data_IF_689264468685
#
_entry.id   IF_689264468685
#
_cell.length_a   1.000
_cell.length_b   1.000
_cell.length_c   1.000
_cell.angle_alpha   90.00
_cell.angle_beta   90.00
_cell.angle_gamma   90.00
#
_symmetry.space_group_name_H-M   'P 1'
#
loop_
_entity.id
_entity.type
_entity.pdbx_description
1 polymer ?
#
# COMPACT_ATOMS: atom_id res chain seq x y z
N UNK A 1 15.05 7.52 16.30
CA UNK A 1 14.47 6.09 16.57
C UNK A 1 14.02 6.03 14.97
N UNK A 2 14.44 5.75 14.28
CA UNK A 2 14.08 5.44 12.89
C UNK A 2 13.80 3.83 12.55
N UNK A 3 14.38 2.80 12.96
CA UNK A 3 14.31 1.47 12.74
C UNK A 3 13.05 1.21 14.02
N UNK A 4 11.88 1.20 14.29
CA UNK A 4 11.14 0.92 14.55
C UNK A 4 9.75 1.06 14.13
N UNK A 5 8.96 0.03 14.44
CA UNK A 5 7.53 0.28 14.07
C UNK A 5 6.82 1.59 13.89
N UNK A 6 5.67 1.67 13.02
CA UNK A 6 4.95 2.95 13.12
C UNK A 6 3.91 2.63 14.19
N UNK A 7 3.85 3.61 15.45
CA UNK A 7 2.66 3.06 16.24
C UNK A 7 1.53 3.47 16.12
N UNK A 8 0.50 3.29 17.28
CA UNK A 8 -1.05 3.29 16.10
C UNK A 8 -1.32 4.84 16.07
N UNK A 9 -0.41 5.87 16.39
CA UNK A 9 -0.75 7.12 16.14
C UNK A 9 -1.09 7.90 15.12
N UNK A 10 0.75 7.25 14.98
CA UNK A 10 1.36 7.59 13.29
C UNK A 10 0.41 6.91 12.11
N UNK A 11 0.06 5.59 12.16
CA UNK A 11 -0.79 5.03 11.67
C UNK A 11 -2.00 5.64 11.15
N UNK A 12 -2.71 6.26 12.35
CA UNK A 12 -3.95 6.72 12.37
C UNK A 12 -3.69 8.46 11.19
N UNK A 13 -2.84 8.74 11.84
CA UNK A 13 -2.39 10.00 10.80
C UNK A 13 -2.61 9.95 9.16
N UNK A 14 -1.96 8.40 8.96
CA UNK A 14 -1.52 8.00 7.47
C UNK A 14 -3.14 7.56 6.64
N UNK A 15 -4.24 7.04 7.57
CA UNK A 15 -5.41 6.71 7.59
C UNK A 15 -5.84 8.19 7.09
N UNK A 16 -6.19 9.10 8.36
CA UNK A 16 -7.08 10.54 8.24
C UNK A 16 -6.06 11.18 6.87
N UNK A 17 -4.90 11.23 6.76
CA UNK A 17 -4.26 12.04 5.19
C UNK A 17 -5.03 11.21 3.94
N UNK A 18 -5.13 9.66 3.61
CA UNK A 18 -5.91 9.20 2.79
C UNK A 18 -7.45 9.14 2.88
N UNK A 19 -7.98 9.62 4.01
CA UNK A 19 -9.68 10.02 3.99
C UNK A 19 -9.18 11.17 3.74
N UNK A 20 -8.75 12.02 3.86
CA UNK A 20 -8.90 13.68 3.48
C UNK A 20 -8.26 13.90 1.91
N UNK A 21 -7.91 12.60 1.40
CA UNK A 21 -7.22 13.00 0.15
C UNK A 21 -8.09 12.49 -0.79
N UNK A 22 -9.14 10.99 -0.53
CA UNK A 22 -10.20 10.25 -0.89
C UNK A 22 -11.24 11.41 -1.99
N UNK A 23 -11.60 12.39 -1.20
CA UNK A 23 -12.67 13.42 -2.21
C UNK A 23 -12.03 14.28 -3.36
N UNK A 24 -10.47 14.68 -2.60
CA UNK A 24 -9.64 15.51 -4.07
C UNK A 24 -9.87 14.33 -5.38
N UNK A 25 -9.60 13.63 -5.01
CA UNK A 25 -9.35 12.55 -6.27
C UNK A 25 -10.58 12.41 -7.23
N UNK A 26 -11.98 12.63 -5.93
CA UNK A 26 -13.32 12.44 -7.08
C UNK A 26 -13.21 13.99 -8.18
N UNK A 27 -13.33 14.85 -7.37
CA UNK A 27 -13.44 16.27 -8.14
C UNK A 27 -12.19 16.38 -9.04
N UNK A 28 -10.93 15.28 -9.54
CA UNK A 28 -9.81 15.45 -10.46
C UNK A 28 -8.66 16.10 -10.04
N UNK A 29 -9.06 17.06 -9.05
CA UNK A 29 -7.79 18.41 -8.62
C UNK A 29 -6.87 17.36 -7.92
N UNK A 30 -7.34 16.22 -7.18
CA UNK A 30 -6.45 15.61 -6.13
C UNK A 30 -6.12 14.71 -7.13
N UNK A 31 -5.69 14.39 -8.01
CA UNK A 31 -5.14 12.57 -8.71
C UNK A 31 -3.82 12.73 -8.94
N UNK A 32 -3.22 14.24 -9.94
CA UNK A 32 -1.88 13.89 -9.74
C UNK A 32 -1.27 14.02 -8.37
N UNK A 33 -1.44 14.88 -7.80
CA UNK A 33 -0.80 14.69 -6.13
C UNK A 33 -0.93 13.37 -5.55
N UNK A 34 -1.90 12.39 -5.75
CA UNK A 34 -1.95 11.27 -4.96
C UNK A 34 -1.47 10.34 -6.36
N UNK A 35 -1.04 10.60 -7.77
CA UNK A 35 -0.40 9.96 -8.28
C UNK A 35 1.04 9.81 -7.51
N UNK A 36 1.54 10.88 -7.55
CA UNK A 36 2.89 10.98 -7.06
C UNK A 36 3.20 10.28 -6.54
N UNK A 37 2.29 10.05 -5.00
CA UNK A 37 2.51 9.76 -3.63
C UNK A 37 2.41 8.12 -3.89
N UNK A 38 1.04 7.31 -4.27
CA UNK A 38 1.14 6.01 -4.69
C UNK A 38 2.18 5.76 -5.57
N UNK A 39 3.07 6.40 -6.70
CA UNK A 39 4.05 5.61 -7.28
C UNK A 39 5.49 5.55 -6.20
N UNK A 40 5.45 6.99 -5.45
CA UNK A 40 6.53 7.26 -4.31
C UNK A 40 6.31 6.06 -3.67
N UNK A 41 5.46 5.12 -2.87
CA UNK A 41 5.30 3.85 -2.24
C UNK A 41 5.52 3.12 -3.07
N UNK A 42 5.04 2.82 -4.17
CA UNK A 42 5.17 1.30 -5.04
C UNK A 42 6.74 1.42 -5.54
N UNK A 43 7.33 2.51 -5.55
CA UNK A 43 8.47 2.41 -5.92
C UNK A 43 9.84 2.19 -4.85
N UNK A 44 8.77 2.83 -3.84
CA UNK A 44 9.87 2.35 -2.41
C UNK A 44 9.57 1.03 -2.11
N UNK A 45 8.45 0.73 -1.90
CA UNK A 45 8.51 -0.48 -1.74
C UNK A 45 8.84 -1.76 -2.71
N UNK A 46 9.23 -1.60 -3.94
CA UNK A 46 9.99 -2.19 -4.92
C UNK A 46 11.53 -2.14 -4.76
N UNK A 47 12.03 -0.97 -4.56
CA UNK A 47 13.49 -0.82 -4.65
C UNK A 47 14.01 -0.63 -2.97
N UNK A 48 13.16 -0.79 -2.17
CA UNK A 48 13.33 -1.08 -0.34
C UNK A 48 14.39 0.57 -0.35
N UNK A 49 13.80 1.51 -1.02
CA UNK A 49 14.76 2.90 -1.11
C UNK A 49 13.96 4.00 -0.67
N UNK A 50 13.70 4.42 0.70
CA UNK A 50 12.59 5.73 1.22
C UNK A 50 13.25 6.82 0.62
N UNK A 51 14.45 7.14 -0.57
CA UNK A 51 14.26 8.57 -1.08
C UNK A 51 13.09 8.55 -2.74
N UNK A 52 12.45 7.61 -2.83
CA UNK A 52 10.87 7.72 -3.56
C UNK A 52 10.20 8.31 -3.28
N UNK A 53 9.89 8.18 -1.59
CA UNK A 53 9.48 9.26 -0.80
C UNK A 53 9.44 10.46 -0.65
N UNK A 54 11.18 10.84 -0.23
CA UNK A 54 11.48 12.06 -0.69
C UNK A 54 10.97 12.94 -1.80
N UNK A 55 11.17 11.89 -2.79
CA UNK A 55 11.18 12.72 -4.41
C UNK A 55 10.15 12.85 -4.44
N UNK A 56 8.64 12.16 -4.08
CA UNK A 56 7.17 12.04 -4.41
C UNK A 56 6.96 13.33 -3.57
N UNK A 57 7.05 13.01 -2.42
CA UNK A 57 6.77 14.08 -1.53
C UNK A 57 6.96 15.50 -1.82
N UNK A 58 8.25 15.80 -2.43
CA UNK A 58 9.18 16.88 -3.17
C UNK A 58 7.81 17.45 -4.53
N UNK A 59 7.88 16.08 -5.34
CA UNK A 59 7.23 16.73 -6.10
C UNK A 59 5.69 17.26 -6.19
N UNK A 60 4.66 16.27 -5.37
CA UNK A 60 3.68 16.90 -4.52
C UNK A 60 3.72 17.98 -4.20
N UNK A 61 4.40 18.61 -3.02
CA UNK A 61 4.95 20.11 -2.67
C UNK A 61 4.83 21.09 -4.18
N UNK A 62 5.38 20.56 -4.79
CA UNK A 62 5.80 21.67 -6.02
C UNK A 62 4.63 21.51 -6.96
N UNK A 63 4.25 20.75 -7.56
CA UNK A 63 2.53 21.01 -7.76
C UNK A 63 1.62 22.17 -6.94
N UNK A 64 1.55 21.43 -5.50
CA UNK A 64 0.58 22.39 -4.75
C UNK A 64 0.70 23.83 -4.72
N UNK A 65 2.35 23.96 -4.66
CA UNK A 65 2.89 25.22 -4.14
C UNK A 65 2.70 25.82 -5.89
N UNK A 66 2.73 25.36 -6.89
CA UNK A 66 2.12 26.33 -8.33
C UNK A 66 1.13 26.25 -8.35
N UNK A 67 -0.12 25.19 -7.69
CA UNK A 67 -1.66 25.89 -7.87
C UNK A 67 -1.90 26.88 -6.95
N UNK A 68 -1.19 26.92 -5.45
CA UNK A 68 -1.23 28.03 -4.40
C UNK A 68 -0.97 29.20 -4.77
N UNK A 69 -0.04 29.55 -5.80
CA UNK A 69 0.42 30.70 -6.25
C UNK A 69 -0.52 31.18 -7.60
N UNK A 70 -0.69 29.83 -8.33
CA UNK A 70 -2.30 30.51 -9.31
C UNK A 70 -3.11 31.35 -8.74
N UNK A 71 -3.71 30.21 -7.59
CA UNK A 71 -4.87 30.66 -7.13
C UNK A 71 -4.66 32.08 -6.21
N UNK A 72 -3.57 32.63 -5.39
CA UNK A 72 -3.55 33.83 -4.92
C UNK A 72 -2.97 35.16 -5.92
N UNK A 73 -2.35 34.29 -6.90
CA UNK A 73 -2.45 35.49 -7.93
C UNK A 73 -3.79 35.97 -8.70
N UNK A 74 -4.76 34.74 -9.03
CA UNK A 74 -6.52 35.16 -9.13
C UNK A 74 -6.57 35.82 -8.02
N UNK A 75 -6.63 35.50 -7.01
CA UNK A 75 -7.32 35.82 -6.07
C UNK A 75 -6.83 37.47 -5.45
N UNK A 76 -5.45 37.88 -6.15
CA UNK A 76 -5.01 39.00 -6.06
C UNK A 76 -5.89 40.27 -7.08
N UNK A 77 -6.04 39.28 -8.07
CA UNK A 77 -6.34 40.02 -9.20
C UNK A 77 -7.95 40.58 -9.18
N UNK A 78 -8.77 39.34 -9.04
CA UNK A 78 -10.04 39.96 -8.25
C UNK A 78 -10.97 40.26 -7.32
N UNK A 79 -9.62 40.44 -6.17
CA UNK A 79 -9.28 41.59 -4.99
C UNK A 79 -9.24 42.41 -5.64
N UNK A 80 -8.54 43.14 -6.44
CA UNK A 80 -8.40 44.23 -6.57
C UNK A 80 -9.29 44.73 -7.49
N UNK A 81 -10.20 44.18 -8.11
CA UNK A 81 -11.25 44.12 -8.85
C UNK A 81 -12.27 44.69 -7.74
N UNK A 82 -12.64 43.61 -7.17
CA UNK A 82 -13.65 43.57 -5.86
C UNK A 82 -13.38 44.83 -5.16
N UNK A 83 -12.52 45.81 -4.79
CA UNK A 83 -12.38 46.53 -3.62
C UNK A 83 -12.22 47.87 -5.16
N UNK A 84 -11.52 48.30 -6.28
CA UNK A 84 -11.96 49.44 -6.71
C UNK A 84 -12.65 49.49 -7.58
N UNK A 85 -13.13 48.45 -8.25
CA UNK A 85 -14.41 48.91 -9.17
C UNK A 85 -16.00 49.51 -8.63
N UNK A 86 -16.94 49.94 -8.96
CA UNK A 86 -17.94 50.78 -8.26
C UNK A 86 -18.58 49.27 -8.66
N UNK A 87 -18.75 48.41 -9.46
CA UNK A 87 -19.75 47.09 -9.27
C UNK A 87 -19.25 46.41 -8.73
N UNK A 88 -18.73 46.24 -6.93
CA UNK A 88 -18.32 45.56 -6.60
C UNK A 88 -18.95 44.25 -6.32
N UNK A 89 -19.81 43.96 -6.44
CA UNK A 89 -20.69 42.36 -6.59
C UNK A 89 -20.64 41.63 -7.23
N UNK A 90 -20.38 42.10 -8.27
CA UNK A 90 -20.13 40.68 -9.74
C UNK A 90 -18.50 40.18 -9.40
N UNK A 91 -17.88 40.77 -8.22
CA UNK A 91 -16.29 40.14 -8.49
C UNK A 91 -16.76 39.52 -7.16
N UNK A 92 -17.23 39.13 -6.49
CA UNK A 92 -16.97 38.74 -4.85
C UNK A 92 -17.31 37.48 -5.11
N UNK A 93 -18.17 36.68 -5.53
CA UNK A 93 -17.84 35.49 -6.04
C UNK A 93 -16.25 34.97 -6.18
N UNK A 94 -15.67 35.40 -7.42
CA UNK A 94 -14.52 34.81 -7.91
C UNK A 94 -13.59 35.54 -6.45
N UNK A 95 -13.65 36.08 -6.17
CA UNK A 95 -12.74 36.65 -5.50
C UNK A 95 -12.75 35.53 -4.04
N UNK A 96 -13.64 35.64 -3.69
CA UNK A 96 -13.85 34.41 -2.44
C UNK A 96 -13.36 33.15 -2.87
N UNK A 97 -13.76 32.44 -3.99
CA UNK A 97 -13.58 31.16 -4.69
C UNK A 97 -12.02 30.99 -4.51
N UNK A 98 -11.27 32.01 -5.29
CA UNK A 98 -9.76 32.27 -5.53
C UNK A 98 -9.48 32.23 -3.91
N UNK A 99 -9.46 32.69 -3.26
CA UNK A 99 -9.42 32.77 -1.93
C UNK A 99 -9.19 31.13 -1.18
N UNK A 100 -9.99 30.91 -0.96
CA UNK A 100 -10.63 29.58 -0.43
C UNK A 100 -9.79 28.60 -1.15
N UNK A 101 -9.46 28.65 -2.60
CA UNK A 101 -8.75 27.86 -3.41
C UNK A 101 -7.45 27.28 -3.01
N UNK A 102 -6.61 28.81 -2.80
CA UNK A 102 -5.35 29.23 -2.27
C UNK A 102 -5.35 28.86 -0.76
N UNK A 103 -6.07 28.89 0.15
CA UNK A 103 -6.58 28.42 1.52
C UNK A 103 -6.36 26.88 1.48
N UNK A 104 -7.12 26.25 0.97
CA UNK A 104 -7.15 24.69 0.39
C UNK A 104 -5.68 24.26 0.31
N UNK A 105 -5.24 24.77 -0.79
CA UNK A 105 -3.82 24.53 -1.25
C UNK A 105 -2.61 24.57 -0.17
N UNK A 106 -3.43 25.80 0.36
CA UNK A 106 -1.53 25.87 1.83
C UNK A 106 -2.20 25.15 2.58
N UNK A 107 -3.51 24.27 3.05
CA UNK A 107 -3.93 23.13 3.77
C UNK A 107 -3.13 22.23 3.26
N UNK A 108 -3.16 21.55 1.72
CA UNK A 108 -2.74 20.69 1.43
C UNK A 108 -1.20 20.10 1.92
N UNK A 109 -0.48 21.51 1.83
CA UNK A 109 0.84 21.72 2.54
C UNK A 109 1.32 20.92 3.28
N UNK A 110 0.54 22.14 4.32
CA UNK A 110 0.21 21.19 5.93
C UNK A 110 0.45 19.74 6.41
N UNK A 111 -1.23 19.08 5.86
CA UNK A 111 -1.84 18.00 5.44
C UNK A 111 -0.49 17.02 4.96
N UNK A 112 -0.01 17.24 4.23
CA UNK A 112 0.87 16.29 3.38
C UNK A 112 2.37 16.19 4.52
N UNK A 113 2.65 17.48 4.96
CA UNK A 113 3.47 17.26 5.87
C UNK A 113 3.64 16.35 7.21
N UNK A 114 2.51 16.83 7.49
CA UNK A 114 2.51 16.63 9.62
C UNK A 114 1.37 15.08 9.07
N UNK A 115 0.80 14.58 8.32
CA UNK A 115 -0.21 13.41 8.46
C UNK A 115 0.77 12.27 7.42
N UNK A 116 1.25 12.63 6.43
CA UNK A 116 1.87 11.61 5.76
C UNK A 116 3.57 11.71 5.61
N UNK A 117 4.20 12.64 5.37
CA UNK A 117 5.52 12.67 5.50
C UNK A 117 6.39 12.29 6.32
N UNK A 118 5.68 13.10 7.99
CA UNK A 118 6.46 13.32 9.73
C UNK A 118 6.81 11.87 9.76
N UNK A 119 4.96 11.36 9.93
CA UNK A 119 5.10 9.73 10.00
C UNK A 119 6.13 9.15 9.70
N UNK A 120 5.94 8.94 8.00
CA UNK A 120 7.06 7.93 7.35
C UNK A 120 8.21 8.21 7.84
N UNK A 121 8.76 9.48 7.56
CA UNK A 121 10.25 9.76 7.61
C UNK A 121 10.46 9.19 9.36
N UNK A 122 10.07 9.66 10.22
CA UNK A 122 9.83 9.31 11.55
C UNK A 122 10.29 7.47 11.68
N UNK A 123 10.08 6.92 11.06
CA UNK A 123 10.18 5.60 10.71
C UNK A 123 10.55 4.85 9.63
N UNK A 124 12.01 5.73 8.76
CA UNK A 124 12.14 5.86 7.68
C UNK A 124 12.72 4.23 7.41
N UNK A 125 13.82 3.65 8.13
CA UNK A 125 14.41 2.73 7.85
C UNK A 125 13.47 1.36 8.53
N UNK A 126 12.67 1.41 9.33
CA UNK A 126 11.50 0.30 9.11
C UNK A 126 10.61 0.31 8.19
N UNK A 127 10.36 1.13 7.69
CA UNK A 127 9.26 1.38 6.73
C UNK A 127 9.76 1.17 5.30
N UNK A 128 11.23 1.12 5.03
CA UNK A 128 12.16 0.83 3.81
C UNK A 128 11.67 -0.50 4.14
N UNK A 129 12.24 -1.25 4.63
CA UNK A 129 12.15 -2.79 4.82
C UNK A 129 11.07 -3.54 5.04
N UNK A 130 10.56 -2.89 6.05
CA UNK A 130 9.21 -3.99 6.55
C UNK A 130 7.87 -3.54 5.85
N UNK A 131 7.82 -2.57 5.53
CA UNK A 131 6.36 -1.92 4.97
C UNK A 131 5.94 -0.55 5.84
N UNK A 132 4.86 -0.04 5.68
CA UNK A 132 4.41 1.32 6.25
C UNK A 132 3.17 0.58 6.89
N UNK A 133 2.73 -0.48 7.58
CA UNK A 133 1.75 -0.98 8.17
C UNK A 133 2.35 -2.13 9.06
N UNK A 134 3.45 -2.50 9.07
CA UNK A 134 4.03 -3.69 9.39
C UNK A 134 4.61 -3.50 10.81
N UNK A 135 3.77 -4.35 11.91
CA UNK A 135 4.24 -4.11 13.45
C UNK A 135 5.09 -5.47 13.27
N UNK A 136 5.59 -6.02 12.61
CA UNK A 136 6.70 -7.46 13.14
C UNK A 136 7.76 -7.03 11.52
N UNK A 137 9.28 -7.64 12.19
CA UNK A 137 9.80 -7.25 11.56
C UNK A 137 9.90 -8.45 9.96
N UNK A 138 10.47 -8.24 9.05
CA UNK A 138 10.10 -9.14 7.73
C UNK A 138 11.26 -10.21 8.15
N UNK A 139 10.97 -11.21 8.30
CA UNK A 139 11.50 -12.43 8.43
C UNK A 139 12.45 -12.40 7.27
N UNK A 140 13.60 -12.78 7.32
CA UNK A 140 15.23 -12.69 6.68
C UNK A 140 15.02 -13.82 5.66
N UNK A 141 13.50 -14.23 4.94
CA UNK A 141 13.51 -15.69 4.14
C UNK A 141 13.05 -14.82 2.92
N UNK A 142 13.22 -13.61 1.82
CA UNK A 142 12.84 -13.82 0.61
C UNK A 142 14.20 -13.55 0.32
N UNK A 143 15.47 -12.96 -0.09
CA UNK A 143 16.49 -12.89 -1.25
C UNK A 143 15.62 -14.35 -1.98
N UNK A 144 15.72 -14.08 -3.62
CA UNK A 144 15.40 -14.81 -4.87
C UNK A 144 13.67 -14.99 -4.72
N UNK A 145 13.11 -13.94 -5.83
CA UNK A 145 12.55 -14.38 -6.73
C UNK A 145 11.81 -16.29 -6.91
N UNK A 146 10.31 -15.41 -6.98
CA UNK A 146 9.25 -16.28 -6.97
C UNK A 146 7.94 -15.49 -7.18
N UNK A 147 7.21 -15.44 -8.04
CA UNK A 147 5.94 -14.62 -8.37
C UNK A 147 4.98 -15.68 -7.30
N UNK A 148 4.87 -14.61 -6.75
CA UNK A 148 3.07 -14.47 -5.72
C UNK A 148 1.99 -15.04 -7.28
N UNK A 149 2.27 -16.11 -7.17
CA UNK A 149 0.97 -16.73 -7.70
C UNK A 149 -0.05 -17.27 -6.37
N UNK A 150 -0.88 -16.45 -6.13
CA UNK A 150 -1.80 -16.60 -5.16
C UNK A 150 -2.48 -17.99 -5.53
N UNK A 151 -2.02 -19.22 -4.98
CA UNK A 151 -2.56 -20.16 -4.59
C UNK A 151 -3.91 -20.13 -3.77
N UNK A 152 -4.72 -19.64 -4.29
CA UNK A 152 -6.33 -20.02 -3.32
C UNK A 152 -6.35 -21.50 -3.28
N UNK A 153 -6.10 -21.73 -2.29
CA UNK A 153 -6.13 -22.58 -0.88
C UNK A 153 -6.72 -23.98 -1.29
N UNK A 154 -5.96 -24.81 -2.46
CA UNK A 154 -5.95 -26.15 -2.78
C UNK A 154 -6.37 -27.18 -1.74
N UNK A 155 -6.79 -27.52 -1.71
CA UNK A 155 -7.85 -28.70 -0.95
C UNK A 155 -6.69 -29.75 -0.41
N UNK A 156 -6.50 -29.97 0.83
CA UNK A 156 -6.56 -31.36 1.82
C UNK A 156 -4.55 -31.40 1.35
N UNK A 157 -4.27 -31.39 2.58
CA UNK A 157 -2.92 -32.12 2.57
C UNK A 157 -3.35 -33.73 2.62
N UNK A 158 -2.55 -34.05 1.43
CA UNK A 158 -2.45 -35.68 0.68
C UNK A 158 -1.91 -36.44 1.51
N UNK A 159 -3.46 -37.22 2.43
CA UNK A 159 -3.13 -38.14 2.85
C UNK A 159 -3.21 -39.14 2.04
N UNK A 160 -2.02 -39.64 1.72
CA UNK A 160 -2.06 -40.56 0.55
C UNK A 160 -3.14 -41.77 1.36
N UNK A 161 -3.71 -41.86 0.01
CA UNK A 161 -5.29 -43.27 0.09
C UNK A 161 -4.80 -44.38 0.59
N UNK A 162 -5.42 -44.94 1.75
CA UNK A 162 -4.66 -46.60 2.14
C UNK A 162 -4.63 -47.52 0.66
N UNK A 163 -6.05 -46.98 -0.25
CA UNK A 163 -6.13 -47.65 -2.07
C UNK A 163 -4.84 -47.37 -2.53
N UNK A 164 -4.08 -46.29 -2.46
CA UNK A 164 -2.83 -45.91 -3.28
C UNK A 164 -2.00 -47.07 -2.80
N UNK A 165 -1.73 -47.01 -1.57
CA UNK A 165 -0.74 -47.89 -0.77
C UNK A 165 -1.21 -49.29 -1.22
N UNK A 166 -2.36 -49.54 -0.97
CA UNK A 166 -2.71 -51.37 -1.39
C UNK A 166 -2.11 -51.68 -3.02
N UNK A 167 -2.29 -51.00 -3.76
CA UNK A 167 -1.94 -50.50 -4.82
C UNK A 167 -0.31 -50.95 -5.44
N UNK A 168 0.09 -50.13 -4.55
CA UNK A 168 1.79 -49.97 -4.50
C UNK A 168 1.88 -51.44 -4.30
N UNK A 169 1.51 -51.94 -3.02
CA UNK A 169 2.11 -53.49 -2.48
C UNK A 169 1.56 -54.47 -3.51
N UNK A 170 0.40 -54.33 -4.58
CA UNK A 170 -0.24 -55.41 -4.81
C UNK A 170 1.00 -55.55 -6.21
N UNK A 171 1.49 -54.52 -7.19
CA UNK A 171 2.36 -54.28 -8.22
C UNK A 171 3.55 -54.52 -7.61
N UNK A 172 4.07 -54.41 -5.99
CA UNK A 172 5.25 -55.11 -5.94
C UNK A 172 5.41 -56.88 -5.43
N UNK A 173 4.27 -57.45 -4.98
CA UNK A 173 3.44 -58.50 -5.55
C UNK A 173 3.74 -59.20 -6.55
N UNK A 174 3.53 -58.48 -7.65
CA UNK A 174 3.01 -59.48 -9.13
C UNK A 174 4.17 -59.17 -9.81
N UNK A 175 5.44 -57.89 -9.31
CA UNK A 175 6.58 -57.80 -9.99
C UNK A 175 7.67 -59.09 -9.39
N UNK A 176 7.02 -59.74 -8.20
CA UNK A 176 7.89 -60.89 -7.73
C UNK A 176 8.74 -60.55 -6.31
N UNK A 177 9.15 -59.05 -5.59
CA UNK A 177 9.23 -58.34 -4.87
C UNK A 177 9.15 -59.02 -3.76
N UNK A 178 8.23 -59.30 -3.33
CA UNK A 178 7.60 -60.02 -2.10
C UNK A 178 6.50 -60.70 -2.08
N UNK A 179 6.63 -61.52 -1.10
CA UNK A 179 5.84 -62.86 -0.63
C UNK A 179 4.40 -62.63 -0.85
N UNK A 180 3.37 -63.89 -0.82
CA UNK A 180 1.73 -63.42 -0.68
C UNK A 180 1.66 -63.00 0.90
N UNK A 181 2.59 -63.64 1.89
CA UNK A 181 2.62 -63.57 3.41
C UNK A 181 2.63 -62.44 3.63
N UNK A 182 3.79 -61.39 3.29
CA UNK A 182 4.03 -59.99 3.04
C UNK A 182 3.58 -59.40 2.69
N UNK A 183 3.08 -59.32 1.38
CA UNK A 183 1.72 -58.77 1.25
C UNK A 183 0.43 -58.55 2.13
N UNK A 184 -0.04 -60.05 2.60
CA UNK A 184 -1.25 -59.66 3.12
C UNK A 184 -0.48 -59.44 4.49
N UNK A 185 0.42 -59.48 5.17
CA UNK A 185 0.36 -58.64 6.54
C UNK A 185 0.57 -56.87 6.50
N UNK A 186 1.40 -56.50 5.27
CA UNK A 186 1.08 -55.08 5.01
C UNK A 186 -0.30 -54.71 4.91
N UNK A 187 -1.58 -55.47 3.83
CA UNK A 187 -2.34 -54.74 3.75
C UNK A 187 -3.20 -55.03 4.80
N UNK A 188 -3.40 -56.11 6.32
CA UNK A 188 -3.59 -56.28 7.39
C UNK A 188 -3.40 -54.89 8.07
N UNK A 189 -2.31 -55.10 8.30
CA UNK A 189 -1.24 -53.22 9.23
C UNK A 189 -1.97 -52.22 8.45
N UNK A 190 -2.45 -51.82 7.04
CA UNK A 190 -2.66 -50.59 6.48
C UNK A 190 -4.48 -49.91 6.74
N UNK A 191 -5.15 -51.80 6.47
CA UNK A 191 -6.33 -51.89 6.99
C UNK A 191 -7.21 -51.41 8.74
N UNK A 192 -5.92 -52.05 9.16
CA UNK A 192 -5.89 -51.10 11.02
C UNK A 192 -5.63 -50.38 10.98
N UNK A 193 -5.22 -49.21 10.50
CA UNK A 193 -4.34 -48.00 10.35
C UNK A 193 -5.61 -46.86 10.16
N UNK A 194 -6.86 -47.24 9.83
CA UNK A 194 -7.78 -46.67 9.73
C UNK A 194 -9.29 -46.57 10.11
#
# INVERSE_FOLDING_TARGET
MQNQPMNSGDQGKLLIFSLLMAPSIIFLFGVIPAIFLGFGIYMMKKNQDFSSIDTAVKNFKGYTWLALIGCALSSLYWGNKYFSEEHRWYYYDNFFAWLIFAGIAFAYLIVVQVLFYSPMNRHREWVEVNGIFSTKPKSDKSSVNQSEVDIIKGEKLKQYSVADELIKWAKLKEDGHISEEEFNEARIKLLKRN
#
